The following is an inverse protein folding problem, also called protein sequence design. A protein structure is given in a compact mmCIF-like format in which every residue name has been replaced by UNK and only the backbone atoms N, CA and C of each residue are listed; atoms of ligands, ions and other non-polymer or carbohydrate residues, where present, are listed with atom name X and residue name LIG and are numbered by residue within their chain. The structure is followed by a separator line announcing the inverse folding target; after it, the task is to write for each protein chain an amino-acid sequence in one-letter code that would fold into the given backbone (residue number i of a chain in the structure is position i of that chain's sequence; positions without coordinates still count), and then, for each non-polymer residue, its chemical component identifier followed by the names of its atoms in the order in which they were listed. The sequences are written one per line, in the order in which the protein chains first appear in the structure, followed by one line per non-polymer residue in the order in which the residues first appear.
data_IF_109975199323
#
_entry.id   IF_109975199323
#
_cell.length_a   1.000
_cell.length_b   1.000
_cell.length_c   1.000
_cell.angle_alpha   90.00
_cell.angle_beta   90.00
_cell.angle_gamma   90.00
#
_symmetry.space_group_name_H-M   'P 1'
#
loop_
_entity.id
_entity.type
_entity.pdbx_description
1 polymer ?
#
# COMPACT_ATOMS: atom_id res chain seq x y z
N UNK A 1 18.26 -49.75 -78.43
CA UNK A 1 18.30 -50.26 -76.69
C UNK A 1 19.54 -50.33 -76.66
N UNK A 2 20.41 -49.51 -75.68
CA UNK A 2 21.61 -49.26 -75.07
C UNK A 2 21.49 -49.63 -73.52
N UNK A 3 21.79 -50.90 -73.15
CA UNK A 3 22.30 -50.73 -71.62
C UNK A 3 23.78 -51.25 -71.17
N UNK A 4 24.03 -49.90 -70.61
CA UNK A 4 25.02 -49.45 -70.06
C UNK A 4 25.96 -50.59 -69.44
N UNK A 5 27.27 -50.53 -69.06
CA UNK A 5 27.77 -51.41 -68.01
C UNK A 5 28.66 -49.78 -67.53
N UNK A 6 28.53 -50.34 -65.94
CA UNK A 6 29.22 -49.51 -64.90
C UNK A 6 29.51 -50.54 -63.59
N UNK A 7 31.08 -50.50 -63.89
CA UNK A 7 31.96 -51.01 -62.68
C UNK A 7 31.59 -50.75 -61.25
N UNK A 8 32.04 -51.96 -60.57
CA UNK A 8 31.88 -51.86 -59.10
C UNK A 8 33.29 -51.02 -58.84
N UNK A 9 33.31 -50.29 -57.46
CA UNK A 9 34.13 -49.68 -56.81
C UNK A 9 33.77 -49.37 -55.34
N UNK A 10 34.89 -50.06 -54.56
CA UNK A 10 34.13 -49.32 -52.73
C UNK A 10 35.00 -48.59 -52.11
N UNK A 11 34.26 -48.46 -50.82
CA UNK A 11 34.94 -48.37 -49.43
C UNK A 11 34.97 -47.03 -48.84
N UNK A 12 34.86 -46.79 -47.54
CA UNK A 12 34.99 -45.88 -46.45
C UNK A 12 34.15 -44.83 -46.49
N UNK A 13 33.52 -44.17 -45.63
CA UNK A 13 33.38 -44.10 -43.95
C UNK A 13 34.10 -42.84 -43.57
N UNK A 14 32.91 -42.26 -42.78
CA UNK A 14 33.30 -41.03 -41.90
C UNK A 14 31.66 -40.67 -41.71
N UNK A 15 31.48 -41.35 -40.23
CA UNK A 15 29.94 -40.85 -39.32
C UNK A 15 31.21 -39.72 -38.48
N UNK A 16 30.06 -38.66 -38.82
CA UNK A 16 30.23 -37.59 -38.39
C UNK A 16 29.27 -37.44 -37.35
N UNK A 17 29.49 -37.61 -36.32
CA UNK A 17 28.53 -37.47 -35.37
C UNK A 17 28.60 -36.20 -34.84
N UNK A 18 27.49 -35.34 -35.01
CA UNK A 18 27.73 -33.65 -34.35
C UNK A 18 27.02 -34.04 -33.40
N UNK A 19 27.87 -34.64 -32.20
CA UNK A 19 27.71 -33.73 -31.01
C UNK A 19 27.56 -32.65 -30.88
N UNK A 20 25.95 -31.95 -30.43
CA UNK A 20 25.65 -30.73 -30.05
C UNK A 20 26.02 -31.11 -28.49
N UNK A 21 26.89 -30.83 -28.14
CA UNK A 21 27.27 -30.28 -26.57
C UNK A 21 26.97 -29.20 -26.21
N UNK A 22 25.39 -29.29 -25.53
CA UNK A 22 24.92 -28.16 -25.24
C UNK A 22 26.60 -27.42 -24.08
N UNK A 23 27.51 -26.94 -24.64
CA UNK A 23 28.34 -25.88 -24.13
C UNK A 23 27.86 -25.29 -22.73
N UNK A 24 27.93 -25.51 -21.86
CA UNK A 24 27.28 -25.12 -19.97
C UNK A 24 28.18 -23.79 -19.76
N UNK A 25 27.39 -22.58 -19.47
CA UNK A 25 28.44 -21.54 -19.24
C UNK A 25 29.38 -21.82 -18.11
N UNK A 26 30.40 -21.80 -18.19
CA UNK A 26 31.29 -21.75 -17.04
C UNK A 26 31.55 -20.23 -16.37
N UNK A 27 30.80 -21.34 -14.88
CA UNK A 27 31.34 -20.47 -13.55
C UNK A 27 29.84 -20.22 -12.83
N UNK A 28 28.58 -20.78 -12.95
CA UNK A 28 27.36 -20.45 -12.22
C UNK A 28 27.60 -21.84 -11.46
N UNK A 29 28.29 -21.81 -9.87
CA UNK A 29 27.61 -22.92 -9.37
C UNK A 29 25.86 -23.47 -8.96
N UNK A 30 25.82 -24.88 -8.58
CA UNK A 30 24.37 -25.23 -8.58
C UNK A 30 23.48 -24.31 -7.18
N UNK A 31 24.45 -23.96 -6.73
CA UNK A 31 24.05 -23.20 -5.39
C UNK A 31 23.11 -22.06 -5.58
N UNK A 32 23.81 -21.00 -6.57
CA UNK A 32 23.55 -19.57 -7.43
C UNK A 32 22.53 -20.33 -8.08
N UNK A 33 22.14 -21.19 -9.09
CA UNK A 33 21.05 -21.33 -9.70
C UNK A 33 19.57 -21.51 -9.09
N UNK A 34 20.05 -22.73 -7.70
CA UNK A 34 18.80 -22.88 -6.98
C UNK A 34 18.35 -21.44 -5.89
N UNK A 35 19.44 -20.75 -5.85
CA UNK A 35 18.44 -19.19 -5.04
C UNK A 35 18.26 -18.47 -5.94
N UNK A 36 18.68 -18.05 -7.59
CA UNK A 36 17.93 -17.31 -8.40
C UNK A 36 16.81 -18.27 -8.95
N UNK A 37 16.49 -19.70 -9.08
CA UNK A 37 14.76 -20.29 -9.13
C UNK A 37 14.26 -20.25 -8.44
N UNK A 38 14.61 -19.63 -6.91
CA UNK A 38 14.21 -19.48 -5.60
C UNK A 38 13.46 -18.34 -5.26
N UNK A 39 14.14 -17.35 -5.92
CA UNK A 39 14.01 -15.95 -6.35
C UNK A 39 12.88 -15.61 -6.96
N UNK A 40 12.81 -16.42 -8.08
CA UNK A 40 12.07 -16.31 -9.17
C UNK A 40 10.51 -16.75 -8.76
N UNK A 41 10.61 -17.92 -8.18
CA UNK A 41 9.97 -18.53 -7.87
C UNK A 41 8.70 -17.53 -6.27
N UNK A 42 9.62 -17.36 -5.48
CA UNK A 42 8.92 -16.08 -4.86
C UNK A 42 8.27 -15.08 -5.23
N UNK A 43 9.29 -14.45 -6.44
CA UNK A 43 8.86 -13.30 -7.08
C UNK A 43 7.28 -13.47 -8.11
N UNK A 44 7.08 -14.61 -8.40
CA UNK A 44 5.83 -14.94 -9.01
C UNK A 44 5.05 -15.38 -8.04
N UNK A 45 4.97 -15.80 -6.94
CA UNK A 45 4.31 -16.07 -5.41
C UNK A 45 3.93 -14.26 -5.30
N UNK A 46 4.67 -13.24 -4.99
CA UNK A 46 4.42 -12.09 -4.52
C UNK A 46 3.11 -11.28 -5.77
N UNK A 47 4.20 -11.96 -7.03
CA UNK A 47 2.81 -10.90 -7.31
C UNK A 47 1.39 -11.40 -7.90
N UNK A 48 1.18 -12.93 -7.86
CA UNK A 48 -0.01 -13.51 -7.94
C UNK A 48 -0.70 -13.24 -6.26
N UNK A 49 -0.06 -13.11 -4.90
CA UNK A 49 -0.86 -12.93 -3.75
C UNK A 49 -1.33 -11.63 -3.87
N UNK A 50 -0.40 -10.44 -4.46
CA UNK A 50 -0.93 -9.33 -4.30
C UNK A 50 -2.13 -8.87 -5.27
N UNK A 51 -2.49 -9.45 -6.10
CA UNK A 51 -3.42 -9.35 -6.96
C UNK A 51 -4.64 -9.99 -6.53
N UNK A 52 -4.59 -11.51 -6.08
CA UNK A 52 -5.88 -12.37 -5.12
C UNK A 52 -6.18 -11.11 -4.13
N UNK A 53 -5.40 -10.54 -3.72
CA UNK A 53 -5.72 -9.47 -2.33
C UNK A 53 -6.30 -8.62 -2.67
N UNK A 54 -5.99 -7.99 -3.75
CA UNK A 54 -6.86 -6.71 -3.81
C UNK A 54 -8.11 -7.45 -4.93
N UNK A 55 -8.28 -8.03 -5.52
CA UNK A 55 -9.80 -8.97 -6.29
C UNK A 55 -10.55 -9.60 -4.69
N UNK A 56 -9.82 -9.93 -3.62
CA UNK A 56 -10.53 -9.77 -2.52
C UNK A 56 -11.18 -8.38 -1.85
N UNK A 57 -10.20 -7.68 -1.58
CA UNK A 57 -10.48 -6.29 -1.24
C UNK A 57 -11.87 -5.59 -2.18
N UNK A 58 -11.67 -5.60 -2.99
CA UNK A 58 -12.78 -5.50 -4.07
C UNK A 58 -13.97 -6.36 -3.55
N UNK A 59 -13.96 -7.61 -3.39
CA UNK A 59 -14.87 -8.11 -2.96
C UNK A 59 -15.78 -7.82 -1.64
N UNK A 60 -14.71 -7.17 -0.41
CA UNK A 60 -14.90 -6.99 0.66
C UNK A 60 -15.78 -5.66 0.75
N UNK A 61 -15.13 -4.63 -0.20
CA UNK A 61 -16.34 -3.35 -0.57
C UNK A 61 -17.59 -4.05 -0.77
N UNK A 62 -18.09 -4.56 -1.09
CA UNK A 62 -19.28 -4.87 -1.50
C UNK A 62 -20.06 -6.16 -0.36
N UNK A 63 -19.23 -6.24 0.35
CA UNK A 63 -19.67 -7.13 1.49
C UNK A 63 -20.68 -6.75 2.57
N UNK A 64 -21.40 -6.91 2.88
CA UNK A 64 -22.31 -6.62 4.12
C UNK A 64 -22.76 -7.65 5.23
N UNK A 65 -22.67 -6.92 6.49
CA UNK A 65 -23.04 -8.33 7.38
C UNK A 65 -21.79 -9.39 8.04
N UNK A 66 -22.58 -10.45 8.45
CA UNK A 66 -21.23 -11.12 9.16
C UNK A 66 -20.10 -11.82 8.06
N UNK A 67 -20.17 -11.44 6.90
CA UNK A 67 -19.82 -12.72 5.63
C UNK A 67 -18.49 -11.37 5.07
N UNK A 68 -18.68 -9.90 5.37
CA UNK A 68 -17.71 -8.82 5.51
C UNK A 68 -16.67 -9.15 6.87
N UNK A 69 -17.39 -9.22 8.16
CA UNK A 69 -16.46 -9.22 8.98
C UNK A 69 -15.44 -10.12 8.53
N UNK A 70 -15.75 -11.69 8.21
CA UNK A 70 -14.92 -13.09 8.41
C UNK A 70 -14.05 -12.60 6.58
N UNK A 71 -14.04 -12.12 5.49
CA UNK A 71 -13.57 -11.75 4.59
C UNK A 71 -12.80 -10.79 5.03
N UNK A 72 -12.86 -9.52 6.06
CA UNK A 72 -11.66 -8.73 6.50
C UNK A 72 -10.91 -9.02 7.47
N UNK A 73 -11.31 -10.16 7.96
CA UNK A 73 -10.57 -11.08 8.81
C UNK A 73 -9.10 -11.62 8.05
N UNK A 74 -10.14 -12.24 7.19
CA UNK A 74 -9.03 -12.80 6.21
C UNK A 74 -8.45 -11.96 4.99
N UNK A 75 -8.45 -10.84 4.65
CA UNK A 75 -7.75 -9.90 3.60
C UNK A 75 -6.81 -9.39 4.73
N UNK A 76 -6.51 -8.89 6.00
CA UNK A 76 -5.99 -8.64 6.99
C UNK A 76 -5.13 -9.90 7.34
N UNK A 77 -5.19 -10.84 7.51
CA UNK A 77 -4.30 -12.37 7.47
C UNK A 77 -3.03 -11.90 6.36
N UNK A 78 -4.07 -12.11 5.21
CA UNK A 78 -3.13 -12.29 3.85
C UNK A 78 -2.63 -10.69 3.66
N UNK A 79 -2.89 -9.69 4.06
CA UNK A 79 -2.24 -8.48 3.88
C UNK A 79 -0.62 -8.85 4.57
N UNK A 80 -1.26 -9.04 5.93
CA UNK A 80 -0.07 -9.27 6.62
C UNK A 80 1.40 -10.21 6.36
N UNK A 81 0.55 -11.65 5.59
CA UNK A 81 1.41 -12.12 4.84
C UNK A 81 2.31 -11.81 3.93
N UNK A 82 1.95 -10.91 2.83
CA UNK A 82 2.71 -10.31 1.49
C UNK A 82 2.88 -9.33 2.10
N UNK A 83 3.26 -8.61 3.33
CA UNK A 83 4.04 -7.47 3.95
C UNK A 83 5.32 -8.42 4.25
N UNK A 84 4.71 -9.43 5.23
CA UNK A 84 5.88 -10.35 5.76
C UNK A 84 6.90 -10.34 4.79
N UNK A 85 6.55 -11.17 3.65
CA UNK A 85 7.43 -11.94 2.12
C UNK A 85 7.70 -10.82 1.54
N UNK A 86 6.96 -9.50 1.48
CA UNK A 86 7.78 -8.61 0.68
C UNK A 86 8.74 -7.76 1.34
N UNK A 87 8.93 -7.53 2.72
CA UNK A 87 9.82 -7.14 3.46
C UNK A 87 11.15 -8.14 3.25
N UNK A 88 11.00 -9.82 3.38
CA UNK A 88 12.26 -10.72 3.46
C UNK A 88 12.89 -10.46 1.97
N UNK A 89 11.99 -10.39 0.87
CA UNK A 89 12.43 -10.61 -0.55
C UNK A 89 12.88 -9.18 -0.93
N UNK A 90 12.84 -7.94 -0.53
CA UNK A 90 13.87 -6.48 -0.33
C UNK A 90 14.64 -7.08 0.18
N UNK A 91 14.69 -7.67 1.39
CA UNK A 91 16.08 -7.55 2.03
C UNK A 91 17.01 -8.72 1.79
N UNK A 92 16.79 -9.68 0.95
CA UNK A 92 17.47 -10.84 0.32
C UNK A 92 17.95 -10.20 -0.73
N UNK A 93 17.25 -9.22 -1.52
CA UNK A 93 17.94 -8.35 -3.02
C UNK A 93 17.82 -7.07 -2.55
N UNK A 94 18.56 -6.85 -1.55
CA UNK A 94 18.91 -5.00 -1.72
C UNK A 94 19.57 -4.28 -2.69
N UNK A 95 19.65 -3.35 -3.23
CA UNK A 95 20.15 -2.72 -4.12
C UNK A 95 21.92 -2.76 -4.00
N UNK A 96 22.55 -2.77 -4.41
CA UNK A 96 23.98 -2.48 -4.71
C UNK A 96 24.37 -0.82 -3.79
N UNK A 97 25.32 -1.11 -3.17
CA UNK A 97 25.22 0.03 -2.32
C UNK A 97 25.76 1.20 -3.30
N UNK A 98 24.95 2.34 -3.14
CA UNK A 98 24.67 4.06 -3.77
C UNK A 98 23.70 3.52 -5.18
N UNK A 99 23.70 2.05 -5.62
CA UNK A 99 22.55 1.88 -6.41
C UNK A 99 20.83 2.25 -6.32
N UNK A 100 20.47 3.13 -7.35
CA UNK A 100 19.15 2.97 -7.20
C UNK A 100 18.53 1.67 -7.25
N UNK A 101 17.31 1.28 -6.97
CA UNK A 101 16.98 -0.18 -6.92
C UNK A 101 16.25 -0.45 -8.71
N UNK A 102 16.15 -1.62 -9.28
CA UNK A 102 15.87 -1.90 -10.16
C UNK A 102 14.87 -3.26 -10.05
N UNK A 103 14.54 -3.30 -11.78
CA UNK A 103 13.62 -4.88 -11.68
C UNK A 103 12.88 -5.12 -10.79
N UNK A 104 13.00 -6.66 -10.65
CA UNK A 104 12.08 -7.17 -9.67
C UNK A 104 12.29 -6.39 -8.23
N UNK A 105 13.37 -5.92 -7.60
CA UNK A 105 13.22 -5.35 -6.56
C UNK A 105 12.48 -3.58 -6.11
N UNK A 106 12.95 -3.31 -7.42
CA UNK A 106 12.40 -1.58 -7.69
C UNK A 106 10.55 -2.42 -7.76
N UNK A 107 9.87 -3.50 -8.11
CA UNK A 107 8.66 -3.74 -8.21
C UNK A 107 8.47 -4.09 -7.04
N UNK A 108 9.11 -5.00 -6.18
CA UNK A 108 8.70 -5.01 -5.08
C UNK A 108 8.55 -3.85 -3.83
N UNK A 109 10.07 -3.26 -4.04
CA UNK A 109 9.17 -1.96 -3.45
C UNK A 109 8.06 -0.76 -3.63
N UNK A 110 7.95 -1.00 -4.73
CA UNK A 110 6.33 -0.28 -5.37
C UNK A 110 5.53 -0.76 -4.93
N UNK A 111 5.32 -2.02 -5.06
CA UNK A 111 4.40 -3.40 -4.29
C UNK A 111 4.00 -2.62 -2.91
N UNK A 112 5.31 -2.98 -1.61
CA UNK A 112 5.13 -2.27 -0.46
C UNK A 112 4.58 -0.80 -0.20
N UNK A 113 4.96 0.23 -1.16
CA UNK A 113 4.64 1.37 -1.38
C UNK A 113 3.53 1.60 -1.36
N UNK A 114 2.20 0.96 -1.98
CA UNK A 114 1.03 0.89 -2.48
C UNK A 114 0.21 0.29 -0.98
N UNK A 115 1.00 -0.22 -0.64
CA UNK A 115 0.12 -1.24 0.81
C UNK A 115 0.70 0.25 1.59
N UNK A 116 1.79 0.79 1.94
CA UNK A 116 2.09 1.59 2.77
C UNK A 116 0.95 3.05 2.30
N UNK A 117 0.97 3.27 1.18
CA UNK A 117 -0.55 4.06 0.83
C UNK A 117 -1.67 3.77 1.18
N UNK A 118 -2.03 3.00 1.10
CA UNK A 118 -3.31 2.39 1.59
C UNK A 118 -3.26 2.31 3.21
N UNK A 119 -2.62 2.18 4.04
CA UNK A 119 -2.18 2.38 5.68
C UNK A 119 -2.33 3.89 5.83
N UNK A 120 -1.71 4.79 4.86
CA UNK A 120 -1.71 6.16 5.07
C UNK A 120 -2.96 6.70 5.32
N UNK A 121 -3.58 6.02 4.23
CA UNK A 121 -5.35 6.47 3.70
C UNK A 121 -6.01 6.49 4.96
N UNK A 122 -5.95 5.13 5.15
CA UNK A 122 -6.46 4.50 6.66
C UNK A 122 -6.71 5.40 7.60
N UNK A 123 -5.63 5.51 8.03
CA UNK A 123 -4.99 6.65 9.13
C UNK A 123 -5.44 8.13 9.29
N UNK A 124 -5.80 8.52 7.52
CA UNK A 124 -6.47 9.80 7.26
C UNK A 124 -7.87 9.74 7.52
N UNK A 125 -8.40 8.63 7.14
CA UNK A 125 -10.28 8.20 6.68
C UNK A 125 -10.89 7.52 8.00
N UNK A 126 -10.25 7.22 8.89
CA UNK A 126 -10.35 6.34 9.97
C UNK A 126 -10.55 6.91 11.51
N UNK A 127 -9.09 7.05 10.99
CA UNK A 127 -8.35 8.07 12.26
C UNK A 127 -8.20 9.28 12.70
N UNK A 128 -8.30 10.11 11.62
CA UNK A 128 -8.22 11.45 11.32
C UNK A 128 -6.45 11.89 11.81
N UNK A 129 -5.92 10.93 11.60
CA UNK A 129 -4.31 10.69 12.00
C UNK A 129 -3.36 10.90 10.81
N UNK A 130 -3.16 12.77 10.27
CA UNK A 130 -2.72 12.85 9.47
C UNK A 130 -0.88 12.77 9.76
N UNK A 131 -0.46 13.09 11.18
CA UNK A 131 0.87 12.71 11.86
C UNK A 131 1.53 11.30 11.05
N UNK A 132 0.78 10.19 11.65
CA UNK A 132 1.07 9.26 10.93
C UNK A 132 0.81 8.46 9.51
N UNK A 133 0.19 9.43 9.25
CA UNK A 133 0.15 8.83 7.11
C UNK A 133 1.36 9.59 6.76
N UNK A 134 1.54 10.81 7.03
CA UNK A 134 2.54 11.55 6.88
C UNK A 134 3.95 10.79 6.77
N UNK A 135 4.24 10.43 8.12
CA UNK A 135 5.31 9.60 8.74
C UNK A 135 5.35 8.10 7.96
N UNK A 136 4.38 7.63 7.50
CA UNK A 136 4.07 6.41 6.50
C UNK A 136 4.59 6.54 5.21
N UNK A 137 4.12 8.05 4.68
CA UNK A 137 4.35 8.21 2.86
C UNK A 137 6.36 8.35 2.87
N UNK A 138 6.08 9.84 4.03
CA UNK A 138 8.08 9.65 4.05
C UNK A 138 8.70 8.56 3.92
N UNK A 139 8.78 7.92 4.95
CA UNK A 139 9.18 6.85 5.27
C UNK A 139 9.70 5.97 3.76
N UNK A 140 8.49 5.95 3.19
CA UNK A 140 8.53 4.82 1.85
C UNK A 140 8.65 5.67 0.86
N UNK A 141 8.92 7.47 0.44
CA UNK A 141 9.39 7.96 -0.40
C UNK A 141 11.44 8.15 0.13
N UNK A 142 11.52 7.99 1.49
CA UNK A 142 13.10 7.53 1.93
C UNK A 142 13.41 6.56 1.24
N UNK A 143 12.91 5.26 0.91
CA UNK A 143 13.62 4.48 0.17
C UNK A 143 13.01 4.73 -1.81
N UNK A 144 12.10 4.93 -2.24
CA UNK A 144 12.06 5.16 -3.27
C UNK A 144 11.42 6.73 -3.54
N UNK A 145 12.69 7.71 -3.85
CA UNK A 145 12.27 9.09 -4.24
C UNK A 145 11.71 9.80 -5.24
N UNK A 146 11.84 8.65 -6.50
CA UNK A 146 11.45 8.75 -7.61
C UNK A 146 10.04 8.36 -7.55
N UNK A 147 8.94 8.13 -6.98
CA UNK A 147 7.75 7.77 -7.30
C UNK A 147 6.79 8.12 -6.90
N UNK A 148 6.49 8.79 -8.68
CA UNK A 148 5.23 9.96 -8.76
C UNK A 148 4.30 9.76 -7.38
N UNK A 149 3.28 8.89 -7.46
CA UNK A 149 2.28 8.33 -6.36
C UNK A 149 2.86 8.56 -5.28
N UNK A 150 3.87 8.14 -4.59
CA UNK A 150 3.83 8.17 -3.23
C UNK A 150 4.54 10.07 -2.88
N UNK A 151 4.61 10.72 -3.49
CA UNK A 151 4.97 12.79 -3.47
C UNK A 151 3.28 13.44 -4.21
N UNK A 152 2.45 12.49 -4.88
CA UNK A 152 1.03 12.77 -4.65
C UNK A 152 0.36 12.86 -3.77
N UNK A 153 0.06 11.76 -3.26
CA UNK A 153 -0.49 11.30 -1.85
C UNK A 153 0.25 11.89 -0.46
N UNK A 154 1.33 12.58 -0.75
CA UNK A 154 2.27 13.03 -0.05
C UNK A 154 1.56 14.46 0.34
N UNK A 155 1.87 15.48 -0.59
CA UNK A 155 1.05 16.46 -0.82
C UNK A 155 -0.64 16.30 -0.90
N UNK A 156 -1.23 15.91 -0.98
CA UNK A 156 -2.71 15.56 -0.58
C UNK A 156 -2.79 15.72 0.76
N UNK A 157 -2.10 14.19 1.52
CA UNK A 157 -1.95 14.38 2.42
C UNK A 157 -1.68 16.11 3.52
N UNK A 158 -0.41 16.49 3.18
CA UNK A 158 0.05 17.74 3.52
C UNK A 158 -0.77 18.72 3.86
N UNK A 159 -1.76 19.06 2.45
CA UNK A 159 -3.05 20.11 1.85
C UNK A 159 -4.22 19.88 3.06
N UNK A 160 -4.15 18.59 3.57
CA UNK A 160 -5.35 18.24 4.23
C UNK A 160 -5.12 18.05 5.90
N UNK A 161 -4.25 18.35 5.90
CA UNK A 161 -3.65 17.87 7.75
C UNK A 161 -4.06 19.17 8.39
N UNK A 162 -4.34 20.33 8.16
CA UNK A 162 -5.01 21.37 9.27
C UNK A 162 -6.18 21.59 8.46
N UNK A 163 -7.23 22.41 9.21
CA UNK A 163 -8.78 23.02 9.28
C UNK A 163 -8.82 24.06 8.26
N UNK A 164 -9.04 23.67 7.27
CA UNK A 164 -9.49 25.60 6.55
C UNK A 164 -10.55 26.29 6.83
N UNK A 165 -10.81 27.30 7.28
CA UNK A 165 -12.06 27.93 7.91
C UNK A 165 -13.36 27.57 6.23
N UNK A 166 -12.85 27.66 5.44
CA UNK A 166 -14.06 27.10 3.99
C UNK A 166 -13.99 25.98 4.43
N UNK A 167 -13.71 24.81 4.96
CA UNK A 167 -13.86 23.73 4.95
C UNK A 167 -14.59 23.36 6.27
N UNK A 168 -14.34 24.20 7.43
CA UNK A 168 -14.86 24.09 8.96
C UNK A 168 -16.33 24.74 8.68
N UNK A 169 -16.38 25.72 8.13
CA UNK A 169 -18.11 26.61 7.59
C UNK A 169 -19.04 25.83 6.96
N UNK A 170 -18.31 24.38 6.83
CA UNK A 170 -19.49 23.23 6.13
C UNK A 170 -20.24 22.90 7.55
N UNK A 171 -19.85 22.67 8.51
CA UNK A 171 -20.61 22.27 9.89
C UNK A 171 -20.91 22.99 10.57
N UNK A 172 -22.33 22.85 10.84
CA UNK A 172 -23.47 23.32 11.21
C UNK A 172 -24.02 23.03 12.32
N UNK A 173 -24.93 23.97 13.54
CA UNK A 173 -25.89 23.29 14.69
C UNK A 173 -26.73 22.60 14.06
N UNK A 174 -26.78 21.35 14.81
CA UNK A 174 -27.91 20.60 14.44
C UNK A 174 -27.19 19.89 13.94
N UNK A 175 -26.66 19.39 13.27
CA UNK A 175 -25.60 18.37 12.93
C UNK A 175 -25.50 16.88 13.48
N UNK A 176 -25.32 15.64 12.74
CA UNK A 176 -24.74 14.42 13.75
C UNK A 176 -23.71 14.53 13.67
N UNK A 177 -22.69 13.86 14.40
CA UNK A 177 -21.29 13.48 14.80
C UNK A 177 -21.02 12.73 13.34
N UNK A 178 -22.11 11.84 12.51
CA UNK A 178 -21.73 11.01 11.00
C UNK A 178 -21.72 12.25 9.92
N UNK A 179 -22.31 13.06 10.07
CA UNK A 179 -22.74 14.16 8.73
C UNK A 179 -21.54 15.15 8.93
N UNK A 180 -21.05 15.75 10.43
CA UNK A 180 -19.41 16.04 10.83
C UNK A 180 -18.78 15.40 9.93
N UNK A 181 -18.63 14.14 10.34
CA UNK A 181 -17.19 13.64 9.86
C UNK A 181 -17.78 13.28 8.01
N UNK A 182 -18.79 13.14 7.56
CA UNK A 182 -18.60 13.31 6.13
C UNK A 182 -18.32 14.58 5.33
N UNK A 183 -18.47 15.73 5.90
CA UNK A 183 -17.89 17.24 5.78
C UNK A 183 -16.20 17.48 5.74
N UNK A 184 -16.11 17.05 7.58
CA UNK A 184 -14.45 17.65 7.97
C UNK A 184 -13.67 16.64 7.99
N UNK A 185 -13.95 15.06 7.54
CA UNK A 185 -12.94 13.80 8.21
C UNK A 185 -13.19 13.57 9.46
N UNK A 186 -12.81 12.83 9.96
CA UNK A 186 -12.96 12.26 11.32
C UNK A 186 -11.89 13.12 11.94
N UNK A 187 -12.25 13.61 13.75
CA UNK A 187 -10.97 13.87 13.96
C UNK A 187 -9.84 13.05 14.39
N UNK A 188 -9.16 13.36 14.76
CA UNK A 188 -8.06 12.61 15.55
C UNK A 188 -8.82 11.95 17.00
N UNK A 189 -8.31 10.36 17.34
CA UNK A 189 -8.78 10.31 18.70
C UNK A 189 -8.39 10.89 19.73
N UNK A 190 -7.38 10.98 19.67
CA UNK A 190 -6.52 11.90 20.75
C UNK A 190 -7.26 13.59 21.38
N UNK A 191 -7.36 13.80 20.03
CA UNK A 191 -8.15 15.49 19.74
C UNK A 191 -9.74 15.10 19.76
N UNK A 192 -10.21 14.27 20.29
CA UNK A 192 -11.96 14.12 21.12
C UNK A 192 -11.79 14.39 22.26
N UNK A 193 -12.27 15.06 23.09
CA UNK A 193 -12.70 15.41 24.76
C UNK A 193 -13.99 15.47 25.41
N UNK A 194 -14.40 14.66 26.13
CA UNK A 194 -15.20 14.74 26.57
C UNK A 194 -15.81 15.58 27.84
N UNK A 195 -16.37 16.20 28.16
CA UNK A 195 -16.82 16.80 29.38
C UNK A 195 -18.34 16.71 30.47
N UNK A 196 -18.05 15.48 30.68
CA UNK A 196 -19.22 15.28 31.40
C UNK A 196 -19.89 15.83 32.60
N UNK A 197 -19.44 17.04 33.17
CA UNK A 197 -20.08 18.07 33.60
C UNK A 197 -21.18 18.87 32.78
N UNK A 198 -20.55 19.13 31.48
CA UNK A 198 -21.39 20.10 30.76
C UNK A 198 -22.59 19.01 29.77
N UNK A 199 -22.30 17.40 29.50
CA UNK A 199 -22.81 16.89 29.07
C UNK A 199 -22.66 16.57 28.10
N UNK A 200 -21.22 17.01 27.15
CA UNK A 200 -20.96 17.74 25.64
C UNK A 200 -19.27 16.41 25.25
N UNK A 201 -19.35 16.75 24.45
CA UNK A 201 -18.54 16.29 23.73
C UNK A 201 -17.68 17.00 22.46
N UNK A 202 -16.80 17.42 22.76
CA UNK A 202 -15.61 18.23 21.58
C UNK A 202 -14.81 17.29 21.11
N UNK A 203 -14.70 17.60 19.28
CA UNK A 203 -14.24 17.54 18.71
C UNK A 203 -12.56 18.62 18.19
N UNK A 204 -11.43 18.38 18.00
CA UNK A 204 -10.81 19.23 17.85
C UNK A 204 -10.18 19.12 16.40
N UNK A 205 -10.35 19.86 15.57
CA UNK A 205 -9.55 19.72 14.34
C UNK A 205 -7.84 20.68 14.35
N UNK A 206 -6.85 20.21 14.45
CA UNK A 206 -5.62 21.10 13.91
C UNK A 206 -5.52 22.41 12.72
N UNK A 207 -5.38 23.31 13.22
CA UNK A 207 -5.34 24.18 11.98
C UNK A 207 -4.13 24.62 12.09
N UNK A 208 -2.60 24.65 12.32
CA UNK A 208 -1.50 24.80 12.15
C UNK A 208 -0.78 23.97 12.84
N UNK A 209 0.12 23.67 12.78
CA UNK A 209 1.58 23.05 13.86
C UNK A 209 1.70 23.52 15.35
N UNK A 210 1.32 24.73 15.36
CA UNK A 210 1.64 25.54 16.63
C UNK A 210 0.68 25.15 17.33
N UNK A 211 -0.37 24.48 17.32
CA UNK A 211 -1.20 23.84 18.12
C UNK A 211 -2.75 24.56 18.37
N UNK A 212 -2.88 25.53 16.88
CA UNK A 212 -4.26 26.19 17.31
C UNK A 212 -5.48 25.18 16.17
N UNK A 213 -6.67 25.28 17.17
CA UNK A 213 -7.58 24.17 16.69
C UNK A 213 -8.82 24.87 16.56
N UNK A 214 -9.54 24.40 15.32
CA UNK A 214 -11.28 24.72 15.19
C UNK A 214 -11.56 23.42 16.58
N UNK A 215 -12.99 23.78 16.80
CA UNK A 215 -13.89 22.46 17.93
C UNK A 215 -15.20 22.57 17.27
N UNK A 216 -15.64 21.56 17.14
CA UNK A 216 -16.95 21.29 17.10
C UNK A 216 -17.69 20.60 18.42
N UNK A 217 -18.20 21.46 18.93
CA UNK A 217 -19.33 20.56 20.20
C UNK A 217 -20.61 20.01 19.77
N UNK A 218 -20.49 19.05 20.34
CA UNK A 218 -21.75 17.60 20.49
C UNK A 218 -22.48 17.91 21.74
N UNK A 219 -23.75 17.59 22.05
CA UNK A 219 -24.73 18.15 23.33
C UNK A 219 -25.71 17.01 22.75
N UNK A 220 -25.76 15.92 24.44
CA UNK A 220 -26.76 15.21 23.54
C UNK A 220 -28.75 15.91 23.51
N UNK A 221 -28.74 15.73 22.97
CA UNK A 221 -30.49 16.11 22.75
C UNK A 221 -31.91 15.21 23.06
N UNK A 222 -31.40 14.04 23.32
CA UNK A 222 -32.30 12.93 23.68
C UNK A 222 -32.50 11.58 23.02
N UNK A 223 -32.43 12.26 21.46
CA UNK A 223 -32.14 11.35 20.63
C UNK A 223 -30.73 10.68 19.69
N UNK A 224 -29.96 11.58 20.65
CA UNK A 224 -28.73 11.56 20.37
C UNK A 224 -27.69 12.55 20.39
N UNK A 225 -26.03 12.61 20.13
CA UNK A 225 -25.51 13.83 20.02
C UNK A 225 -25.94 14.63 18.73
N UNK A 226 -25.73 15.51 18.77
CA UNK A 226 -25.58 16.72 17.78
C UNK A 226 -25.27 17.98 17.89
N UNK A 227 -24.72 18.68 17.12
CA UNK A 227 -23.81 20.25 17.01
C UNK A 227 -24.21 20.88 17.66
N UNK A 228 -24.19 21.44 18.85
CA UNK A 228 -24.32 22.95 19.65
C UNK A 228 -23.62 24.20 19.02
N UNK A 229 -22.24 23.74 18.87
CA UNK A 229 -21.60 24.67 18.73
C UNK A 229 -20.58 24.69 18.15
N UNK A 230 -20.17 25.44 17.11
CA UNK A 230 -19.04 25.08 16.16
C UNK A 230 -18.09 26.60 16.50
N UNK A 231 -16.77 26.51 16.63
CA UNK A 231 -15.94 27.57 16.93
C UNK A 231 -14.72 27.79 15.82
N UNK A 232 -14.15 28.31 14.86
CA UNK A 232 -13.21 28.06 14.22
C UNK A 232 -12.57 28.58 14.92
N UNK A 233 -11.76 28.85 16.30
CA UNK A 233 -10.78 29.75 16.95
C UNK A 233 -10.66 29.15 18.37
N UNK A 234 -11.29 28.13 18.31
CA UNK A 234 -11.56 27.50 19.95
C UNK A 234 -10.02 27.14 20.65
N UNK A 235 -8.89 26.88 20.16
CA UNK A 235 -7.56 27.36 20.53
C UNK A 235 -6.99 27.99 19.88
N UNK A 236 -6.43 28.98 20.50
CA UNK A 236 -4.91 30.03 19.42
C UNK A 236 -3.97 29.37 19.18
#
# INVERSE_FOLDING_TARGET
MRVLHRTAAALCGLLALTSLACARPPGETREVRTRTAAAEAEWAWLQQAHRDLEAQRETLARAEGAAAEDLARDVGARTAELHRRLLAFINDHPPPAGAKPTGATLEAIRMKSAEDIRLAREYMSEGGDYRRALGVLEAALDVDPDNPRLHEELEAARARRYMSRERFAQAREGMTPGQVRSLLGPPNANDVREYPERGVTAWFYARNPQGAAAAVWFADQGKGPVVYEVDFDALP
#
